data_IF_230290468211
#
_entry.id   IF_230290468211
#
_cell.length_a   1.000
_cell.length_b   1.000
_cell.length_c   1.000
_cell.angle_alpha   90.00
_cell.angle_beta   90.00
_cell.angle_gamma   90.00
#
_symmetry.space_group_name_H-M   'P 1'
#
loop_
_entity.id
_entity.type
_entity.pdbx_description
1 polymer ?
#
# COMPACT_ATOMS: atom_id res chain seq x y z
N UNK A 1 18.51 14.86 23.60
CA UNK A 1 18.89 15.00 22.17
C UNK A 1 17.60 13.88 22.24
N UNK A 2 16.84 13.99 21.82
CA UNK A 2 15.97 12.85 21.14
C UNK A 2 14.69 13.34 20.13
N UNK A 3 15.24 14.92 19.47
CA UNK A 3 13.94 15.10 18.33
C UNK A 3 14.58 14.48 16.90
N UNK A 4 16.08 13.99 16.78
CA UNK A 4 16.65 13.28 15.92
C UNK A 4 16.08 11.98 15.50
N UNK A 5 15.96 11.03 15.98
CA UNK A 5 15.58 9.77 16.42
C UNK A 5 13.97 9.52 15.80
N UNK A 6 13.26 10.38 16.69
CA UNK A 6 11.57 10.25 16.01
C UNK A 6 11.27 10.85 14.57
N UNK A 7 12.16 12.30 13.63
CA UNK A 7 12.23 12.28 13.12
C UNK A 7 12.47 11.10 11.68
N UNK A 8 13.51 10.94 11.96
CA UNK A 8 14.13 9.38 11.42
C UNK A 8 13.20 8.25 10.91
N UNK A 9 12.48 7.86 12.41
CA UNK A 9 11.16 7.20 12.57
C UNK A 9 10.24 7.08 11.19
N UNK A 10 9.74 9.09 11.27
CA UNK A 10 8.50 9.15 10.99
C UNK A 10 9.03 9.32 9.58
N UNK A 11 10.34 9.59 8.86
CA UNK A 11 10.70 9.71 7.14
C UNK A 11 10.59 8.21 6.91
N UNK A 12 10.89 7.25 8.06
CA UNK A 12 11.00 6.09 7.54
C UNK A 12 9.60 5.45 7.28
N UNK A 13 8.63 5.40 8.18
CA UNK A 13 7.52 4.95 8.37
C UNK A 13 6.73 5.99 6.83
N UNK A 14 6.46 7.01 6.57
CA UNK A 14 6.16 7.57 5.28
C UNK A 14 6.43 6.41 4.14
N UNK A 15 7.82 6.95 4.23
CA UNK A 15 8.58 5.84 2.64
C UNK A 15 8.25 4.54 2.84
N UNK A 16 8.00 3.86 3.95
CA UNK A 16 6.87 2.25 3.74
C UNK A 16 5.73 2.52 3.29
N UNK A 17 5.08 3.17 3.91
CA UNK A 17 3.89 3.71 3.36
C UNK A 17 3.73 3.76 1.97
N UNK A 18 4.43 4.90 1.63
CA UNK A 18 4.30 5.21 -0.06
C UNK A 18 4.80 3.86 -0.49
N UNK A 19 5.52 2.94 -0.46
CA UNK A 19 5.73 1.73 -0.69
C UNK A 19 5.14 0.77 -1.05
N UNK A 20 4.31 0.55 0.06
CA UNK A 20 3.19 -0.55 0.40
C UNK A 20 2.04 0.09 -0.72
N UNK A 21 1.76 0.86 -0.45
CA UNK A 21 0.37 1.47 -1.85
C UNK A 21 0.58 1.31 -3.18
N UNK A 22 2.06 1.66 -2.95
CA UNK A 22 2.55 1.32 -4.96
C UNK A 22 2.77 0.17 -4.89
N UNK A 23 3.19 -0.86 -4.28
CA UNK A 23 3.09 -2.57 -4.13
C UNK A 23 1.30 -2.91 -4.50
N UNK A 24 0.42 -2.64 -3.82
CA UNK A 24 -0.48 -3.08 -3.33
C UNK A 24 -0.98 -2.70 -4.87
N UNK A 25 -1.18 -1.28 -5.36
CA UNK A 25 -2.00 -0.67 -6.68
C UNK A 25 -1.09 -1.48 -8.06
N UNK A 26 -0.21 -2.18 -7.86
CA UNK A 26 0.34 -2.61 -8.78
C UNK A 26 0.08 -4.22 -8.72
N UNK A 27 -0.33 -4.80 -7.73
CA UNK A 27 -0.70 -6.36 -7.56
C UNK A 27 -2.32 -6.09 -8.02
N UNK A 28 -2.85 -5.37 -8.00
CA UNK A 28 -4.41 -4.91 -8.38
C UNK A 28 -4.14 -5.03 -10.00
N UNK A 29 -3.24 -4.39 -10.26
CA UNK A 29 -3.23 -3.96 -11.91
C UNK A 29 -3.02 -5.08 -12.71
N UNK A 30 -1.72 -6.37 -11.67
CA UNK A 30 -1.63 -7.22 -12.94
C UNK A 30 -2.59 -8.84 -12.24
N UNK A 31 -3.76 -8.25 -11.32
CA UNK A 31 -4.69 -9.22 -10.76
C UNK A 31 -5.84 -9.32 -11.91
N UNK A 32 -6.56 -8.18 -12.25
CA UNK A 32 -6.60 -7.77 -13.14
C UNK A 32 -6.79 -8.13 -14.20
N UNK A 33 -5.58 -7.98 -14.85
CA UNK A 33 -4.94 -8.42 -16.31
C UNK A 33 -5.01 -9.98 -16.47
N UNK A 34 -4.61 -10.78 -14.90
CA UNK A 34 -4.45 -12.16 -15.46
C UNK A 34 -6.07 -12.86 -14.80
N UNK A 35 -6.61 -11.79 -14.58
CA UNK A 35 -8.31 -12.35 -14.30
C UNK A 35 -9.05 -13.04 -15.94
N UNK A 36 -8.71 -11.99 -17.02
CA UNK A 36 -8.50 -12.35 -18.10
C UNK A 36 -8.57 -13.34 -19.32
N UNK A 37 -7.55 -14.26 -18.31
CA UNK A 37 -6.89 -15.63 -18.30
C UNK A 37 -7.81 -16.59 -17.96
N UNK A 38 -8.45 -16.20 -16.75
CA UNK A 38 -8.42 -16.85 -15.66
C UNK A 38 -7.25 -17.68 -14.94
N UNK A 39 -6.23 -16.50 -15.03
CA UNK A 39 -5.24 -17.37 -13.83
C UNK A 39 -5.09 -16.43 -12.79
N UNK A 40 -6.12 -15.44 -12.20
CA UNK A 40 -6.93 -15.01 -11.54
C UNK A 40 -8.40 -15.51 -11.27
N UNK A 41 -8.90 -15.46 -9.88
CA UNK A 41 -10.13 -15.58 -9.74
C UNK A 41 -10.66 -14.04 -9.53
N UNK A 42 -12.08 -13.83 -9.80
CA UNK A 42 -12.69 -12.47 -9.50
C UNK A 42 -12.54 -12.31 -7.83
N UNK A 43 -12.43 -13.46 -7.01
CA UNK A 43 -12.09 -13.25 -5.37
C UNK A 43 -11.13 -12.68 -5.12
N UNK A 44 -10.05 -13.00 -5.64
CA UNK A 44 -8.82 -12.58 -5.67
C UNK A 44 -8.58 -11.61 -6.00
N UNK A 45 -8.88 -10.93 -7.01
CA UNK A 45 -8.65 -9.51 -7.41
C UNK A 45 -9.70 -8.62 -6.38
N UNK A 46 -10.47 -8.84 -6.16
CA UNK A 46 -11.20 -8.23 -4.91
C UNK A 46 -10.39 -8.04 -3.25
N UNK A 47 -9.70 -9.13 -2.91
CA UNK A 47 -9.36 -9.54 -1.97
C UNK A 47 -7.87 -7.90 -1.50
N UNK A 48 -7.34 -8.27 -3.49
CA UNK A 48 -6.35 -7.06 -3.63
C UNK A 48 -6.91 -6.08 -3.85
N UNK A 49 -7.61 -5.57 -4.06
CA UNK A 49 -8.36 -4.07 -3.84
C UNK A 49 -8.69 -3.69 -2.78
N UNK A 50 -9.09 -4.54 -1.89
CA UNK A 50 -9.08 -4.35 -0.17
C UNK A 50 -7.86 -3.95 0.73
N UNK A 51 -6.67 -5.15 0.00
CA UNK A 51 -5.40 -4.36 0.08
C UNK A 51 -5.30 -3.14 0.02
N UNK A 52 -5.24 -2.97 -1.06
CA UNK A 52 -4.75 -1.54 -1.89
C UNK A 52 -5.36 -0.57 -0.98
N UNK A 53 -6.48 -0.59 -0.66
CA UNK A 53 -7.81 0.26 -0.25
C UNK A 53 -6.63 0.47 1.56
N UNK A 54 -6.62 -0.39 2.10
CA UNK A 54 -5.84 -0.60 3.40
C UNK A 54 -4.63 -0.01 3.66
N UNK A 55 -3.69 -0.11 2.46
CA UNK A 55 -2.53 0.55 1.94
C UNK A 55 -3.10 2.27 1.85
N UNK A 56 -3.85 2.55 1.23
CA UNK A 56 -3.78 3.98 0.61
C UNK A 56 -4.40 4.37 2.05
N UNK A 57 -5.05 3.78 3.03
CA UNK A 57 -5.70 4.48 4.59
C UNK A 57 -4.51 4.95 5.00
N UNK A 58 -3.47 3.71 4.84
CA UNK A 58 -2.13 4.09 6.09
C UNK A 58 -1.49 4.94 5.87
N UNK A 59 -1.07 5.25 4.33
CA UNK A 59 -0.06 6.36 3.37
C UNK A 59 -1.03 7.30 4.21
N UNK A 60 -2.57 8.08 4.06
CA UNK A 60 -3.05 9.05 4.36
C UNK A 60 -2.91 9.36 5.94
N UNK A 61 -3.08 8.09 6.80
CA UNK A 61 -2.46 8.05 8.20
C UNK A 61 -1.17 9.05 8.17
N UNK A 62 -0.06 8.51 7.82
CA UNK A 62 1.28 8.72 8.27
C UNK A 62 1.53 10.24 7.29
N UNK A 63 0.88 10.54 6.63
CA UNK A 63 0.81 11.64 5.89
C UNK A 63 0.24 13.00 6.54
N UNK A 64 -0.74 12.49 7.55
CA UNK A 64 -1.30 13.57 8.71
C UNK A 64 -0.40 13.15 10.15
N UNK A 65 0.44 12.48 10.14
CA UNK A 65 1.35 12.29 11.02
C UNK A 65 2.71 12.92 11.13
N UNK A 66 2.89 13.32 9.82
CA UNK A 66 4.34 13.87 9.69
C UNK A 66 4.20 15.45 10.24
#
# INVERSE_FOLDING_TARGET
>A
MEATEHESTLEHALDVARANAKQARLLVDHARARLASGEVTPERVAQLEELQRVADEDLQRVIREQ
#
